data_IF_829495295762
#
_entry.id   IF_829495295762
#
_cell.length_a   1.000
_cell.length_b   1.000
_cell.length_c   1.000
_cell.angle_alpha   90.00
_cell.angle_beta   90.00
_cell.angle_gamma   90.00
#
_symmetry.space_group_name_H-M   'P 1'
#
loop_
_entity.id
_entity.type
_entity.pdbx_description
1 polymer ?
#
# COMPACT_ATOMS: atom_id res chain seq x y z
N UNK A 1 12.43 14.05 7.22
CA UNK A 1 11.56 12.98 7.38
C UNK A 1 10.74 12.58 6.79
N UNK A 2 10.50 10.80 6.84
CA UNK A 2 9.61 10.12 5.97
C UNK A 2 8.59 10.24 5.89
N UNK A 3 7.55 10.40 5.05
CA UNK A 3 6.21 10.28 4.87
C UNK A 3 5.78 8.84 5.06
N UNK A 4 4.82 8.22 6.33
CA UNK A 4 4.47 6.75 6.22
C UNK A 4 3.41 6.44 5.20
N UNK A 5 3.35 5.34 4.41
CA UNK A 5 2.39 5.11 3.71
C UNK A 5 1.48 3.86 4.34
N UNK A 6 0.89 3.70 3.64
CA UNK A 6 -0.27 2.54 3.82
C UNK A 6 -0.98 1.98 2.24
N UNK A 7 -0.71 0.84 2.25
CA UNK A 7 -1.28 0.23 0.82
C UNK A 7 -2.39 -0.88 1.02
N UNK A 8 -3.81 0.14 0.34
CA UNK A 8 -4.56 -0.61 0.46
C UNK A 8 -5.04 -1.69 -0.72
N UNK A 9 -4.84 -2.58 -0.89
CA UNK A 9 -4.78 -3.58 -1.69
C UNK A 9 -3.33 -3.46 -2.51
N UNK A 10 -3.13 -4.87 -2.05
CA UNK A 10 -1.41 -4.91 -2.98
C UNK A 10 -1.69 -5.72 -4.20
N UNK A 11 -2.37 -5.43 -5.31
CA UNK A 11 -2.63 -5.69 -6.70
C UNK A 11 -1.11 -5.27 -7.74
N UNK A 12 -1.47 -5.61 -9.00
CA UNK A 12 -0.53 -4.48 -9.81
C UNK A 12 -0.65 -3.04 -9.19
N UNK A 13 -1.15 -2.37 -9.40
CA UNK A 13 -1.16 -0.80 -8.96
C UNK A 13 -0.50 -0.81 -7.88
N UNK A 14 -0.96 -1.28 -6.49
CA UNK A 14 -0.19 -1.18 -5.56
C UNK A 14 1.05 -1.71 -5.57
N UNK A 15 1.72 -3.07 -5.82
CA UNK A 15 3.02 -3.17 -6.28
C UNK A 15 3.29 -2.57 -6.97
N UNK A 16 3.47 -1.52 -8.34
CA UNK A 16 3.87 -1.02 -9.09
C UNK A 16 4.13 0.51 -8.27
N UNK A 17 3.57 0.80 -7.36
CA UNK A 17 3.72 2.01 -6.55
C UNK A 17 5.39 1.86 -5.81
N UNK A 18 4.88 0.76 -5.32
CA UNK A 18 6.04 0.18 -4.51
C UNK A 18 7.30 0.64 -4.98
N UNK A 19 7.22 -0.06 -6.25
CA UNK A 19 8.15 -0.35 -7.27
C UNK A 19 9.18 0.77 -8.04
N UNK A 20 8.33 1.61 -7.86
CA UNK A 20 8.52 2.89 -8.51
C UNK A 20 9.25 4.18 -7.12
N UNK A 21 8.67 3.92 -6.21
CA UNK A 21 9.22 4.34 -4.93
C UNK A 21 10.77 3.95 -4.78
N UNK A 22 11.10 2.69 -4.96
CA UNK A 22 12.02 2.05 -4.85
C UNK A 22 12.87 2.35 -5.87
N UNK A 23 12.58 2.81 -6.75
CA UNK A 23 13.47 2.80 -8.12
C UNK A 23 13.78 4.64 -7.77
N UNK A 24 12.33 5.43 -7.62
CA UNK A 24 13.04 6.59 -7.53
C UNK A 24 14.06 7.21 -5.91
N UNK A 25 13.92 6.28 -4.88
CA UNK A 25 14.32 6.41 -3.53
C UNK A 25 13.81 8.01 -2.84
N UNK A 26 12.07 8.02 -3.20
CA UNK A 26 11.84 9.24 -2.38
C UNK A 26 11.78 9.29 -0.72
N UNK A 27 11.05 10.28 -0.32
CA UNK A 27 10.77 10.04 1.13
C UNK A 27 9.87 9.46 1.30
N UNK A 28 8.81 8.87 0.98
CA UNK A 28 7.99 8.01 1.29
C UNK A 28 8.46 6.41 1.95
N UNK A 29 7.86 5.93 3.08
CA UNK A 29 7.99 5.01 3.68
C UNK A 29 6.85 3.83 3.95
N UNK A 30 7.03 2.68 2.55
CA UNK A 30 5.77 1.99 2.81
C UNK A 30 6.20 1.26 4.02
N UNK A 31 5.04 1.15 5.08
CA UNK A 31 4.94 0.63 6.22
C UNK A 31 4.13 -0.73 6.39
N UNK A 32 2.58 -0.42 5.43
CA UNK A 32 2.36 -1.41 5.45
C UNK A 32 1.51 -1.68 4.62
N UNK A 33 0.91 -2.98 4.12
CA UNK A 33 0.09 -3.31 2.75
C UNK A 33 -1.17 -4.20 3.49
N UNK A 34 -2.71 -3.73 2.93
CA UNK A 34 -3.38 -4.57 3.19
C UNK A 34 -3.72 -5.41 2.15
N UNK A 35 -3.52 -6.93 2.45
CA UNK A 35 -4.48 -7.57 1.15
C UNK A 35 -4.62 -8.75 1.57
N UNK A 36 -6.26 -9.75 0.98
CA UNK A 36 -6.37 -10.97 1.93
C UNK A 36 -5.67 -12.05 1.24
N UNK A 37 -4.58 -11.65 0.19
CA UNK A 37 -4.07 -13.03 0.06
C UNK A 37 -2.83 -13.10 0.67
N UNK A 38 -1.99 -14.40 0.84
CA UNK A 38 -1.16 -15.00 1.53
C UNK A 38 0.55 -13.77 1.41
N UNK A 39 1.12 -13.91 2.48
CA UNK A 39 1.99 -12.66 2.17
C UNK A 39 2.92 -13.34 1.64
N UNK A 40 3.31 -14.75 1.24
CA UNK A 40 4.17 -15.42 -0.04
C UNK A 40 4.11 -15.17 -1.33
N UNK A 41 2.79 -14.88 -1.15
CA UNK A 41 1.75 -14.57 -2.54
C UNK A 41 2.29 -13.23 -3.04
N UNK A 42 1.86 -12.18 -2.14
CA UNK A 42 2.34 -11.22 -2.41
C UNK A 42 3.74 -10.76 -2.79
N UNK A 43 4.77 -11.66 -1.74
CA UNK A 43 6.14 -11.34 -2.10
C UNK A 43 6.24 -11.94 -3.43
N UNK A 44 6.14 -13.13 -3.91
CA UNK A 44 6.33 -13.63 -4.84
C UNK A 44 5.55 -12.62 -6.36
N UNK A 45 4.58 -12.52 -6.55
CA UNK A 45 4.32 -11.15 -7.04
C UNK A 45 4.59 -9.95 -7.40
N UNK A 46 5.42 -9.44 -5.99
CA UNK A 46 6.31 -8.26 -6.20
C UNK A 46 7.68 -9.02 -6.25
N UNK A 47 8.21 -9.21 -6.56
CA UNK A 47 9.53 -10.40 -6.74
C UNK A 47 9.53 -10.43 -8.38
N UNK A 48 8.08 -10.93 -8.83
CA UNK A 48 8.51 -11.53 -10.71
C UNK A 48 7.13 -11.05 -10.76
N UNK A 49 7.36 -10.39 -12.03
CA UNK A 49 5.76 -9.45 -12.57
C UNK A 49 5.98 -9.84 -13.81
N UNK A 50 5.07 -10.79 -14.44
CA UNK A 50 5.05 -10.77 -16.33
C UNK A 50 5.31 -9.80 -17.25
N UNK A 51 5.13 -8.27 -16.82
CA UNK A 51 5.06 -7.11 -17.45
C UNK A 51 6.38 -6.09 -16.99
N UNK A 52 6.75 -5.67 -16.06
CA UNK A 52 7.73 -5.21 -15.28
C UNK A 52 8.68 -5.76 -14.99
N UNK A 53 8.57 -7.23 -15.17
CA UNK A 53 9.92 -8.03 -14.84
C UNK A 53 10.51 -8.26 -13.60
N UNK A 54 11.55 -8.95 -13.49
CA UNK A 54 12.00 -9.40 -11.74
C UNK A 54 12.25 -7.93 -11.47
N UNK A 55 11.64 -8.04 -10.03
CA UNK A 55 12.60 -6.84 -9.30
C UNK A 55 14.14 -7.23 -8.70
N UNK A 56 14.57 -6.13 -8.86
CA UNK A 56 16.04 -6.25 -8.45
C UNK A 56 16.84 -5.91 -7.39
N UNK A 57 15.61 -6.38 -6.51
CA UNK A 57 15.79 -6.20 -4.62
C UNK A 57 15.72 -7.39 -4.12
N UNK A 58 16.20 -7.67 -3.10
CA UNK A 58 15.94 -8.57 -2.21
C UNK A 58 14.30 -8.30 -1.52
N UNK A 59 13.66 -10.20 -1.79
CA UNK A 59 12.27 -9.65 -1.51
C UNK A 59 12.12 -11.34 -0.25
N UNK A 60 12.10 -11.09 0.95
CA UNK A 60 11.79 -12.07 1.64
C UNK A 60 10.73 -12.39 2.62
N UNK A 61 9.90 -12.79 3.01
CA UNK A 61 8.79 -13.26 3.85
C UNK A 61 9.30 -13.75 5.33
N UNK A 62 8.58 -12.71 6.38
CA UNK A 62 8.29 -13.38 7.75
C UNK A 62 7.20 -13.46 8.50
N UNK A 63 6.86 -14.41 8.83
CA UNK A 63 5.07 -14.04 9.49
C UNK A 63 4.26 -13.66 8.55
N UNK A 64 3.81 -12.53 9.00
CA UNK A 64 2.89 -11.46 7.92
C UNK A 64 3.79 -10.52 7.33
N UNK A 65 5.38 -10.23 7.40
CA UNK A 65 5.74 -9.10 6.74
C UNK A 65 6.34 -9.91 5.91
N UNK A 66 6.43 -9.06 4.73
CA UNK A 66 7.72 -9.35 3.76
C UNK A 66 8.48 -7.81 4.21
N UNK A 67 9.97 -8.46 3.44
CA UNK A 67 10.74 -7.72 3.95
C UNK A 67 11.32 -7.48 2.22
N UNK A 68 11.99 -6.06 2.41
CA UNK A 68 12.45 -5.73 0.78
C UNK A 68 13.39 -4.74 1.52
N UNK A 69 14.88 -5.31 0.92
CA UNK A 69 16.35 -5.09 1.40
C UNK A 69 16.23 -4.66 2.91
N UNK A 70 15.97 -5.45 3.22
CA UNK A 70 15.70 -5.63 5.28
C UNK A 70 14.86 -4.74 5.67
N UNK A 71 13.63 -3.48 4.93
CA UNK A 71 12.63 -3.04 5.40
C UNK A 71 11.99 -3.81 5.62
N UNK A 72 10.85 -3.89 6.81
CA UNK A 72 9.79 -4.68 6.88
C UNK A 72 8.41 -4.24 6.72
N UNK A 73 7.69 -4.50 5.62
CA UNK A 73 6.61 -4.23 5.35
C UNK A 73 5.63 -4.88 5.96
N UNK A 74 4.59 -4.50 6.86
CA UNK A 74 3.74 -5.32 7.35
C UNK A 74 2.54 -5.71 6.62
N UNK A 75 2.06 -6.82 6.99
CA UNK A 75 0.73 -7.20 5.66
C UNK A 75 -0.49 -7.78 6.59
N UNK A 76 -1.43 -7.04 5.89
CA UNK A 76 -2.61 -6.81 7.21
C UNK A 76 -3.64 -7.60 6.05
N UNK A 77 -4.73 -8.01 6.68
CA UNK A 77 -5.64 -9.21 6.15
C UNK A 77 -7.53 -8.82 6.36
N UNK A 78 -7.42 -7.39 5.78
CA UNK A 78 -8.69 -6.65 6.87
C UNK A 78 -9.82 -6.53 5.43
N UNK A 79 -10.74 -6.81 5.48
CA UNK A 79 -11.83 -6.57 4.29
C UNK A 79 -12.30 -5.46 4.60
N UNK A 80 -12.55 -5.02 6.07
CA UNK A 80 -13.30 -3.37 6.26
C UNK A 80 -11.71 -2.47 6.59
N UNK A 81 -12.24 -1.60 5.45
CA UNK A 81 -11.30 -0.50 5.92
C UNK A 81 -11.36 0.63 7.20
N UNK A 82 -12.47 0.59 7.94
CA UNK A 82 -12.67 0.80 9.04
C UNK A 82 -12.05 -0.10 10.32
N UNK A 83 -11.80 -1.00 10.15
CA UNK A 83 -10.72 -2.03 10.75
C UNK A 83 -9.36 -1.98 10.95
N UNK A 84 -8.54 -1.29 10.00
CA UNK A 84 -7.14 -0.85 9.80
C UNK A 84 -6.69 -0.49 11.13
N UNK A 85 -5.21 -1.00 10.97
CA UNK A 85 -4.79 -0.21 12.32
C UNK A 85 -3.98 0.80 11.93
N UNK A 86 -3.94 2.03 10.85
CA UNK A 86 -3.25 2.97 10.01
C UNK A 86 -2.83 3.69 10.92
N UNK A 87 -3.57 4.34 12.29
CA UNK A 87 -3.11 5.07 13.05
C UNK A 87 -2.14 4.67 13.79
N UNK A 88 -2.09 3.45 14.39
CA UNK A 88 -1.46 2.88 15.46
C UNK A 88 -0.34 2.06 14.72
N UNK A 89 -0.25 2.54 13.41
CA UNK A 89 0.86 1.92 12.23
C UNK A 89 1.93 3.55 11.81
N UNK A 90 1.25 4.56 12.69
CA UNK A 90 1.66 5.83 12.20
C UNK A 90 1.68 6.36 11.14
N UNK A 91 0.77 6.14 9.83
CA UNK A 91 0.69 6.25 8.65
C UNK A 91 -0.09 7.23 8.45
N UNK A 92 0.19 7.92 7.68
CA UNK A 92 0.08 9.72 7.27
C UNK A 92 -0.79 9.63 5.42
N UNK A 93 -0.14 8.64 4.84
CA UNK A 93 -1.05 8.57 3.51
C UNK A 93 -1.42 7.28 3.61
N UNK A 94 -2.64 7.03 2.82
CA UNK A 94 -3.25 5.61 2.03
C UNK A 94 -3.15 5.93 0.58
N UNK A 95 -2.67 4.82 0.03
CA UNK A 95 -2.94 4.85 -1.17
C UNK A 95 -3.87 3.54 -1.06
N UNK A 96 -5.45 4.09 -1.92
CA UNK A 96 -6.49 3.31 -2.17
C UNK A 96 -6.34 2.11 -3.68
N UNK A 97 -5.81 1.05 -3.60
CA UNK A 97 -5.82 0.43 -4.97
C UNK A 97 -6.61 -1.04 -4.46
N UNK A 98 -7.44 -1.00 -4.44
CA UNK A 98 -8.12 -2.62 -4.44
C UNK A 98 -8.98 -2.55 -5.62
N UNK A 99 -9.73 -0.92 -5.85
CA UNK A 99 -10.56 -0.83 -7.01
C UNK A 99 -12.11 -1.19 -6.44
N UNK A 100 -11.82 -1.20 -5.40
CA UNK A 100 -13.74 -1.23 -4.77
C UNK A 100 -13.83 -0.17 -3.86
N UNK A 101 -13.02 0.85 -3.67
CA UNK A 101 -13.46 1.87 -2.39
C UNK A 101 -13.12 3.39 -3.62
N UNK A 102 -13.53 3.36 -4.74
CA UNK A 102 -13.14 4.88 -5.78
C UNK A 102 -14.28 5.75 -5.66
N UNK A 103 -15.21 5.73 -4.81
CA UNK A 103 -15.86 6.66 -4.42
C UNK A 103 -15.37 7.67 -3.48
N UNK A 104 -15.70 9.09 -2.94
CA UNK A 104 -15.25 10.02 -2.16
C UNK A 104 -16.19 8.83 -0.26
N UNK A 105 -17.20 8.80 -0.26
CA UNK A 105 -17.46 8.11 0.68
C UNK A 105 -17.11 6.81 1.07
N UNK A 106 -17.23 5.94 0.31
CA UNK A 106 -16.27 4.79 0.64
C UNK A 106 -14.85 5.13 1.50
N UNK A 107 -14.33 5.45 0.82
CA UNK A 107 -12.74 6.14 1.16
C UNK A 107 -12.75 6.77 2.42
N UNK A 108 -13.74 7.98 3.01
CA UNK A 108 -13.94 8.44 3.52
C UNK A 108 -13.40 7.09 5.29
N UNK A 109 -13.83 6.01 5.65
CA UNK A 109 -13.42 5.00 6.00
C UNK A 109 -12.08 5.00 6.77
N UNK A 110 -11.15 5.36 5.79
CA UNK A 110 -9.76 5.25 5.71
C UNK A 110 -9.42 6.72 6.60
N UNK A 111 -10.36 7.44 6.18
CA UNK A 111 -10.19 8.98 7.21
C UNK A 111 -10.37 8.93 8.15
N UNK A 112 -11.23 8.26 8.85
CA UNK A 112 -11.92 8.27 9.77
C UNK A 112 -11.48 7.62 10.91
N UNK A 113 -10.54 6.27 10.36
CA UNK A 113 -9.62 6.12 11.43
C UNK A 113 -8.46 6.90 11.66
N UNK A 114 -7.50 6.88 10.71
CA UNK A 114 -6.73 7.84 10.67
C UNK A 114 -6.63 9.14 10.63
N UNK A 115 -7.96 9.95 9.76
CA UNK A 115 -7.47 10.89 9.37
C UNK A 115 -6.31 11.85 8.71
N UNK A 116 -6.03 10.76 8.26
CA UNK A 116 -5.02 10.76 6.61
C UNK A 116 -5.64 11.55 5.29
N UNK A 117 -4.67 11.36 4.30
CA UNK A 117 -4.83 11.77 3.28
C UNK A 117 -5.26 10.83 2.59
N UNK A 118 -6.02 10.58 1.60
CA UNK A 118 -5.95 9.39 0.84
C UNK A 118 -6.04 9.76 -0.84
N UNK A 119 -5.17 8.69 -1.40
CA UNK A 119 -4.95 8.68 -2.76
C UNK A 119 -5.79 6.78 -3.48
N UNK A 120 -6.52 7.79 -4.39
CA UNK A 120 -6.62 6.52 -5.34
C UNK A 120 -5.66 6.28 -6.26
N UNK A 121 -5.54 4.95 -6.98
CA UNK A 121 -4.87 4.10 -7.71
C UNK A 121 -5.17 4.52 -9.16
N UNK A 122 -6.29 5.71 -9.38
CA UNK A 122 -6.62 6.01 -10.37
C UNK A 122 -6.41 7.73 -10.74
N UNK A 123 -5.52 7.82 -11.69
CA UNK A 123 -5.07 9.05 -12.24
C UNK A 123 -6.03 10.15 -11.95
N UNK A 124 -6.99 9.56 -13.06
CA UNK A 124 -8.08 10.79 -12.71
C UNK A 124 -8.90 10.97 -11.71
N UNK A 125 -8.77 9.53 -10.62
CA UNK A 125 -9.28 10.05 -9.66
C UNK A 125 -8.60 10.86 -8.16
N UNK A 126 -7.43 11.14 -8.89
CA UNK A 126 -6.50 11.55 -7.64
C UNK A 126 -6.99 12.76 -7.16
N UNK A 127 -7.03 13.72 -8.41
CA UNK A 127 -7.89 14.72 -8.52
C UNK A 127 -8.88 15.71 -7.74
N UNK A 128 -10.10 14.18 -8.11
CA UNK A 128 -11.12 14.79 -7.55
C UNK A 128 -11.30 14.39 -6.00
N UNK A 129 -10.50 13.10 -5.63
CA UNK A 129 -10.97 12.78 -4.02
C UNK A 129 -9.89 12.82 -3.48
N UNK A 130 -8.78 13.70 -3.62
CA UNK A 130 -7.76 14.53 -2.62
C UNK A 130 -8.04 14.94 -1.52
N UNK A 131 -8.37 14.90 -0.63
CA UNK A 131 -8.25 15.31 0.80
C UNK A 131 -7.78 16.74 0.76
N UNK A 132 -8.55 17.60 1.62
CA UNK A 132 -8.30 18.85 1.79
C UNK A 132 -7.21 19.15 2.68
#
# INVERSE_FOLDING_TARGET
>A
MSVRVGINGFGRIGRNFLRAELAKGTDLEIVAVNDLSDPKGLAHLLKYDSVTGRLDRDVTVDGQNIIVDGTIIKVLAERDPANLGWGDLGVDIVIESTGRFTNAEDAKKHIDVLKANIYYGHLHDIASHQQP
#
